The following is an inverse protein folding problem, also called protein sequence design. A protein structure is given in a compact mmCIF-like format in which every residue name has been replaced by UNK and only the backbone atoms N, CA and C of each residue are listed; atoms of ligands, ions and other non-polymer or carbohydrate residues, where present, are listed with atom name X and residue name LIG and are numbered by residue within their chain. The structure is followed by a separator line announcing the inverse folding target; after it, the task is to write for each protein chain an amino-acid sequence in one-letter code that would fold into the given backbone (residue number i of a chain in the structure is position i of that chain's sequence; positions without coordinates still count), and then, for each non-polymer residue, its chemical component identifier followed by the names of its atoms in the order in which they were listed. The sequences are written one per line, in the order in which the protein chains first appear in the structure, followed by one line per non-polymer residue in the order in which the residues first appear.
data_IF_828297257571
#
_entry.id   IF_828297257571
#
_cell.length_a   1.000
_cell.length_b   1.000
_cell.length_c   1.000
_cell.angle_alpha   90.00
_cell.angle_beta   90.00
_cell.angle_gamma   90.00
#
_symmetry.space_group_name_H-M   'P 1'
#
loop_
_entity.id
_entity.type
_entity.pdbx_description
1 polymer ?
#
# COMPACT_ATOMS: atom_id res chain seq x y z
N UNK A 1 -17.50 11.88 -10.83
CA UNK A 1 -16.85 11.20 -10.60
C UNK A 1 -15.91 11.68 -10.79
N UNK A 2 -16.68 11.24 -10.33
CA UNK A 2 -16.01 11.26 -10.15
C UNK A 2 -15.36 11.17 -10.15
N UNK A 3 -15.05 11.85 -10.12
CA UNK A 3 -14.45 10.82 -9.48
C UNK A 3 -12.57 10.89 -9.32
N UNK A 4 -11.95 11.01 -8.98
CA UNK A 4 -10.86 10.53 -8.56
C UNK A 4 -11.13 8.96 -9.08
N UNK A 5 -12.00 8.62 -9.18
CA UNK A 5 -12.56 7.30 -9.89
C UNK A 5 -11.92 7.38 -11.28
N UNK A 6 -11.76 8.19 -12.52
CA UNK A 6 -10.79 7.62 -13.37
C UNK A 6 -9.56 7.11 -13.48
N UNK A 7 -8.94 7.43 -12.54
CA UNK A 7 -7.66 6.98 -12.29
C UNK A 7 -7.67 5.27 -11.77
N UNK A 8 -8.14 5.47 -10.83
CA UNK A 8 -8.89 4.46 -9.88
C UNK A 8 -9.46 3.11 -10.44
N UNK A 9 -10.28 3.37 -11.26
CA UNK A 9 -11.29 2.51 -12.49
C UNK A 9 -10.02 1.89 -13.51
N UNK A 10 -9.38 2.97 -14.21
CA UNK A 10 -8.55 2.25 -15.13
C UNK A 10 -7.07 1.70 -14.63
N UNK A 11 -6.74 2.03 -13.37
CA UNK A 11 -5.54 1.15 -12.91
C UNK A 11 -6.20 -0.07 -12.46
N UNK A 12 -7.63 -0.25 -11.64
CA UNK A 12 -8.08 -1.45 -11.13
C UNK A 12 -8.55 -2.75 -12.15
N UNK A 13 -8.79 -2.24 -13.46
CA UNK A 13 -8.95 -3.02 -14.24
C UNK A 13 -7.67 -3.79 -14.94
N UNK A 14 -6.93 -3.25 -14.63
CA UNK A 14 -5.33 -3.78 -14.75
C UNK A 14 -4.88 -4.62 -14.10
N UNK A 15 -5.09 -4.48 -12.80
CA UNK A 15 -4.21 -5.17 -11.42
C UNK A 15 -5.60 -6.13 -11.02
N UNK A 16 -6.61 -6.35 -11.33
CA UNK A 16 -7.99 -6.57 -10.74
C UNK A 16 -7.45 -7.85 -10.05
N UNK A 17 -6.79 -8.46 -10.30
CA UNK A 17 -6.17 -10.06 -10.28
C UNK A 17 -5.62 -9.73 -8.68
N UNK A 18 -4.73 -8.66 -8.70
CA UNK A 18 -4.14 -8.53 -7.41
C UNK A 18 -4.65 -7.41 -6.23
N UNK A 19 -5.37 -6.70 -6.73
CA UNK A 19 -6.14 -5.79 -6.15
C UNK A 19 -7.22 -5.27 -6.02
N UNK A 20 -8.14 -5.60 -5.35
CA UNK A 20 -9.64 -5.73 -4.94
C UNK A 20 -9.91 -4.57 -4.12
N UNK A 21 -10.81 -3.85 -4.61
CA UNK A 21 -10.36 -2.10 -3.76
C UNK A 21 -11.70 -1.93 -2.90
N UNK A 22 -12.41 -3.32 -2.65
CA UNK A 22 -13.28 -3.29 -1.40
C UNK A 22 -12.67 -4.33 -0.09
N UNK A 23 -11.81 -5.07 -0.77
CA UNK A 23 -11.30 -6.29 0.36
C UNK A 23 -9.44 -5.75 0.99
N UNK A 24 -8.71 -5.11 -0.57
CA UNK A 24 -7.64 -4.79 -0.70
C UNK A 24 -6.67 -5.80 -0.90
N UNK A 25 -5.24 -5.98 -0.59
CA UNK A 25 -4.56 -6.62 -0.96
C UNK A 25 -4.06 -7.23 0.19
N UNK A 26 -3.51 -8.67 0.31
CA UNK A 26 -2.64 -9.55 0.63
C UNK A 26 -1.03 -9.21 0.25
N UNK A 27 -0.53 -8.69 1.20
CA UNK A 27 1.14 -8.55 0.99
C UNK A 27 1.99 -9.74 0.05
N UNK A 28 1.67 -10.69 1.47
CA UNK A 28 2.23 -11.98 1.32
C UNK A 28 2.20 -12.46 -0.24
N UNK A 29 1.01 -12.17 -0.75
CA UNK A 29 0.58 -13.18 -2.32
C UNK A 29 0.95 -12.44 -3.11
N UNK A 30 1.63 -11.32 -3.02
CA UNK A 30 2.51 -10.08 -4.32
C UNK A 30 3.34 -10.72 -4.38
N UNK A 31 3.94 -10.79 -5.99
CA UNK A 31 5.46 -11.25 -6.12
C UNK A 31 6.74 -10.56 -5.48
N UNK A 32 7.75 -10.33 -5.31
CA UNK A 32 9.04 -9.98 -4.87
C UNK A 32 9.04 -8.32 -5.95
N UNK A 33 9.09 -7.78 -5.47
CA UNK A 33 9.46 -6.22 -5.66
C UNK A 33 8.18 -5.41 -7.00
N UNK A 34 7.16 -6.24 -6.10
CA UNK A 34 5.67 -5.37 -6.68
C UNK A 34 5.64 -3.88 -5.74
N UNK A 35 5.35 -3.05 -6.41
CA UNK A 35 5.42 -1.78 -5.91
C UNK A 35 4.21 -1.14 -6.27
N UNK A 36 3.34 -0.99 -4.48
CA UNK A 36 2.29 -0.14 -4.47
C UNK A 36 2.00 1.01 -4.41
N UNK A 37 0.97 1.80 -4.79
CA UNK A 37 1.25 3.38 -4.47
C UNK A 37 -0.63 3.19 -3.45
N UNK A 38 -0.14 3.42 -1.97
CA UNK A 38 -1.01 3.21 -1.38
C UNK A 38 -1.84 4.89 -0.95
N UNK A 39 -2.87 5.16 -1.15
CA UNK A 39 -3.58 6.87 -1.01
C UNK A 39 -4.15 6.41 0.21
N UNK A 40 -3.95 7.12 1.08
CA UNK A 40 -4.69 7.57 2.21
C UNK A 40 -5.12 9.15 2.45
N UNK A 41 -6.27 9.21 3.28
CA UNK A 41 -6.50 10.55 3.82
C UNK A 41 -5.38 11.85 3.29
N UNK A 42 -4.23 11.44 4.09
CA UNK A 42 -3.64 12.47 4.16
C UNK A 42 -2.45 12.48 3.64
N UNK A 43 -1.88 10.96 2.88
CA UNK A 43 -0.55 11.01 2.25
C UNK A 43 -0.71 10.23 1.16
N UNK A 44 0.27 9.96 0.08
CA UNK A 44 0.12 8.88 -0.74
C UNK A 44 2.26 7.97 -0.04
N UNK A 45 1.45 6.64 0.02
CA UNK A 45 2.45 5.89 0.04
C UNK A 45 3.19 5.50 -0.97
N UNK A 46 4.46 4.47 -1.00
CA UNK A 46 5.23 3.83 -2.36
C UNK A 46 5.20 3.03 -1.33
N UNK A 47 4.81 1.73 -1.56
CA UNK A 47 5.52 0.53 -0.87
C UNK A 47 5.69 -0.54 -1.94
N UNK A 48 7.33 -1.10 -1.75
CA UNK A 48 7.93 -1.77 -2.40
C UNK A 48 8.04 -2.94 -1.75
N UNK A 49 7.08 -4.13 -2.26
CA UNK A 49 7.31 -4.94 -0.83
C UNK A 49 8.03 -6.05 -1.41
N UNK A 50 9.55 -6.56 -0.44
CA UNK A 50 10.72 -7.73 -0.89
C UNK A 50 10.09 -8.92 -0.65
N UNK A 51 9.97 -8.94 1.02
CA UNK A 51 9.25 -10.52 1.21
C UNK A 51 8.31 -10.03 2.44
N UNK A 52 7.22 -10.19 2.70
CA UNK A 52 6.29 -9.66 3.75
C UNK A 52 6.98 -10.50 4.90
N UNK A 53 6.81 -9.53 6.36
CA UNK A 53 6.76 -8.53 6.49
C UNK A 53 7.46 -7.22 5.86
N UNK A 54 8.80 -7.58 5.25
CA UNK A 54 9.35 -6.49 4.96
C UNK A 54 9.52 -5.77 4.03
N UNK A 55 9.50 -4.32 3.59
CA UNK A 55 9.04 -3.68 2.34
C UNK A 55 9.88 -2.31 2.73
N UNK A 56 9.83 -1.62 1.71
CA UNK A 56 10.40 -0.73 1.74
C UNK A 56 9.55 0.11 1.06
N UNK A 57 9.39 1.80 2.43
CA UNK A 57 8.24 2.53 2.09
C UNK A 57 8.71 4.05 2.00
N UNK A 58 8.07 4.51 1.17
CA UNK A 58 8.03 5.77 1.41
C UNK A 58 7.35 7.16 0.91
N UNK A 59 7.17 7.89 1.45
CA UNK A 59 5.91 8.85 1.96
C UNK A 59 5.48 9.50 3.34
N UNK A 60 4.26 10.14 3.54
CA UNK A 60 3.94 10.71 4.61
C UNK A 60 5.09 11.76 4.84
N UNK A 61 5.05 11.95 6.56
CA UNK A 61 6.03 12.47 7.04
C UNK A 61 6.84 11.87 7.78
N UNK A 62 6.70 10.95 7.82
CA UNK A 62 7.72 9.91 8.53
C UNK A 62 8.86 8.95 7.66
N UNK A 63 8.54 8.91 6.34
CA UNK A 63 9.39 8.29 5.30
C UNK A 63 9.82 9.32 4.00
N UNK A 64 10.36 10.01 4.03
CA UNK A 64 10.85 11.32 3.21
C UNK A 64 11.88 10.80 2.01
N UNK A 65 12.19 9.46 2.80
CA UNK A 65 12.91 8.66 1.48
C UNK A 65 12.63 7.05 1.61
N UNK A 66 13.06 6.21 0.50
CA UNK A 66 12.44 5.18 0.72
C UNK A 66 13.33 4.40 2.27
N UNK A 67 12.62 3.54 2.95
CA UNK A 67 13.27 2.92 4.53
C UNK A 67 12.73 1.90 4.75
N UNK A 68 13.57 0.70 4.95
CA UNK A 68 12.92 -0.38 5.46
C UNK A 68 12.00 -0.23 6.84
N UNK A 69 11.11 -1.12 6.11
CA UNK A 69 9.95 -1.33 7.41
C UNK A 69 9.48 -2.87 7.33
N UNK A 70 8.74 -2.86 8.51
CA UNK A 70 7.77 -4.07 8.25
C UNK A 70 6.27 -3.37 8.32
N UNK A 71 5.47 -4.11 7.87
CA UNK A 71 3.74 -3.71 7.43
C UNK A 71 3.13 -5.18 8.45
N UNK A 72 2.66 -4.57 9.31
CA UNK A 72 2.32 -5.49 9.86
C UNK A 72 0.60 -6.20 9.12
N UNK A 73 0.17 -5.05 9.01
CA UNK A 73 -0.89 -5.16 8.42
C UNK A 73 -2.19 -3.69 8.08
N UNK A 74 -3.71 -4.04 8.13
CA UNK A 74 -4.53 -2.98 8.52
C UNK A 74 -5.23 -3.36 9.64
N UNK A 75 -5.92 -1.67 10.07
CA UNK A 75 -6.82 -2.19 11.08
C UNK A 75 -7.47 -1.05 11.49
N UNK A 76 -8.27 -0.74 12.80
CA UNK A 76 -9.09 -0.13 12.75
C UNK A 76 -8.43 0.79 14.00
N UNK A 77 -7.28 1.10 13.73
CA UNK A 77 -6.30 1.76 14.66
C UNK A 77 -6.05 1.59 16.16
N UNK A 78 -5.35 0.69 15.76
CA UNK A 78 -4.77 -0.13 17.14
C UNK A 78 -5.72 -1.54 17.71
N UNK A 79 -6.85 -1.81 16.83
CA UNK A 79 -7.19 -2.54 16.86
C UNK A 79 -7.99 -3.33 16.14
N UNK A 80 -8.11 -5.30 15.60
CA UNK A 80 -8.59 -5.82 14.53
C UNK A 80 -7.83 -5.83 13.40
N UNK A 81 -6.04 -6.05 14.03
CA UNK A 81 -5.21 -6.34 13.04
C UNK A 81 -5.77 -7.33 11.84
N UNK A 82 -5.76 -6.82 10.45
CA UNK A 82 -5.70 -7.61 9.72
C UNK A 82 -4.62 -8.26 9.18
N UNK A 83 -3.82 -9.27 9.75
CA UNK A 83 -2.46 -9.38 9.75
C UNK A 83 -1.98 -9.82 7.81
N UNK A 84 -0.83 -8.51 7.15
CA UNK A 84 -0.83 -8.69 6.02
C UNK A 84 -1.33 -8.24 5.01
N UNK A 85 -2.46 -7.04 4.99
CA UNK A 85 -3.40 -7.38 4.44
C UNK A 85 -3.03 -5.42 4.56
N UNK A 86 -3.16 -4.89 3.05
CA UNK A 86 -3.55 -3.33 2.94
C UNK A 86 -4.91 -3.10 2.83
N UNK A 87 -6.05 -2.49 3.43
CA UNK A 87 -7.67 -2.84 2.86
C UNK A 87 -7.75 -1.50 3.38
N UNK A 88 -9.16 -0.84 1.68
CA UNK A 88 -9.49 0.33 1.95
C UNK A 88 -10.26 0.59 3.08
N UNK A 89 -10.11 1.87 3.59
CA UNK A 89 -11.06 1.99 4.54
C UNK A 89 -10.54 1.86 6.14
N UNK A 90 -9.57 1.25 6.11
CA UNK A 90 -8.71 0.97 7.45
C UNK A 90 -6.99 1.35 7.55
N UNK A 91 -6.46 1.82 8.27
CA UNK A 91 -5.29 2.26 8.91
C UNK A 91 -4.57 1.17 8.31
N UNK A 92 -3.08 1.41 8.05
CA UNK A 92 -1.88 0.81 7.84
C UNK A 92 -1.10 0.82 8.94
N UNK A 93 -0.45 -0.68 9.85
CA UNK A 93 0.53 -0.29 10.78
C UNK A 93 1.68 -0.90 10.08
N UNK A 94 2.75 -0.12 10.71
CA UNK A 94 3.99 0.05 10.23
C UNK A 94 4.78 0.12 11.09
N UNK A 95 5.71 -0.90 11.37
CA UNK A 95 6.55 -0.93 12.10
C UNK A 95 8.33 -0.51 11.39
N UNK A 96 9.36 0.72 11.65
CA UNK A 96 10.31 1.13 11.39
C UNK A 96 11.05 1.84 12.77
N UNK A 97 12.38 0.89 12.58
CA UNK A 97 13.63 1.30 13.41
C UNK A 97 13.55 2.16 15.06
N UNK A 98 12.40 1.13 15.57
CA UNK A 98 11.91 1.48 16.86
C UNK A 98 10.21 2.16 17.21
N UNK A 99 9.78 2.57 15.59
CA UNK A 99 8.90 3.08 15.89
C UNK A 99 7.80 2.53 15.52
N UNK A 100 6.29 2.84 15.63
CA UNK A 100 5.30 2.22 15.25
C UNK A 100 3.92 3.61 14.50
N UNK A 101 4.28 2.83 13.30
CA UNK A 101 3.51 4.45 12.57
C UNK A 101 1.77 3.95 11.77
N UNK A 102 0.91 4.76 12.41
CA UNK A 102 -0.70 4.14 11.94
C UNK A 102 -0.79 5.30 11.04
N UNK A 103 -1.23 4.89 10.05
CA UNK A 103 -1.67 5.75 8.70
C UNK A 103 -2.88 6.29 9.14
N UNK A 104 -3.35 7.28 8.38
CA UNK A 104 -4.51 7.56 7.83
C UNK A 104 -5.33 6.57 7.13
N UNK A 105 -6.49 6.60 7.11
CA UNK A 105 -7.75 5.33 6.11
C UNK A 105 -7.33 5.32 4.92
N UNK A 106 -7.05 4.38 4.22
CA UNK A 106 -6.20 3.82 2.67
C UNK A 106 -7.81 4.25 2.24
N UNK A 107 -7.50 4.86 1.27
CA UNK A 107 -8.36 5.07 0.40
C UNK A 107 -8.35 4.44 -1.06
N UNK A 108 -7.62 4.18 -1.54
CA UNK A 108 -7.39 3.54 -2.66
C UNK A 108 -5.75 2.79 -2.72
N UNK A 109 -5.45 1.40 -3.68
CA UNK A 109 -4.49 0.57 -3.83
C UNK A 109 -4.31 0.61 -5.22
N UNK A 110 -3.24 0.91 -5.85
CA UNK A 110 -3.10 0.70 -7.27
C UNK A 110 -1.42 -0.01 -7.33
N UNK A 111 -0.96 -0.63 -8.05
CA UNK A 111 0.08 -0.75 -8.38
C UNK A 111 0.80 -0.05 -9.68
N UNK A 112 2.33 -0.27 -9.21
CA UNK A 112 3.20 0.39 -9.92
C UNK A 112 3.40 -0.09 -11.59
N UNK A 113 3.46 0.16 -12.37
CA UNK A 113 3.78 -0.63 -13.70
C UNK A 113 5.30 -0.73 -14.01
N UNK A 114 6.26 -1.19 -13.08
CA UNK A 114 7.79 -1.06 -13.23
C UNK A 114 8.11 -1.89 -14.48
N UNK A 115 7.56 -2.76 -15.38
CA UNK A 115 7.87 -3.04 -16.07
C UNK A 115 7.47 -2.08 -17.56
N UNK A 116 6.52 -0.63 -17.35
CA UNK A 116 6.98 -0.11 -18.35
C UNK A 116 8.37 1.08 -18.16
N UNK A 117 8.83 0.84 -17.49
CA UNK A 117 10.12 1.35 -17.27
C UNK A 117 11.48 0.81 -18.01
N UNK A 118 10.75 -0.69 -17.82
CA UNK A 118 12.13 -1.37 -18.27
C UNK A 118 12.18 -1.63 -19.95
N UNK A 119 10.96 -1.25 -20.69
CA UNK A 119 10.90 -1.37 -21.88
C UNK A 119 11.72 -0.72 -22.84
N UNK A 120 12.29 0.59 -22.32
CA UNK A 120 13.13 1.74 -22.89
C UNK A 120 14.47 1.81 -22.10
#
# INVERSE_FOLDING_TARGET
MADNKPLRASTLDRIGDLVDDTAGVHLRELPPFTTLLVWTMNSLYRVVVTQWPEVYVQGGAFFPDPTLAHVDGSSLGGSCLRVGWISAGLLVEIRSGGRHIITSPVLAITTEQASSLVVH
#
